data_IF_138788201500
#
_entry.id   IF_138788201500
#
_cell.length_a   1.000
_cell.length_b   1.000
_cell.length_c   1.000
_cell.angle_alpha   90.00
_cell.angle_beta   90.00
_cell.angle_gamma   90.00
#
_symmetry.space_group_name_H-M   'P 1'
#
loop_
_entity.id
_entity.type
_entity.pdbx_description
1 polymer ?
#
# COMPACT_ATOMS: atom_id res chain seq x y z
N UNK A 1 23.87 11.79 -8.39
CA UNK A 1 23.18 10.43 -7.42
C UNK A 1 22.20 9.96 -6.92
N UNK A 2 21.54 8.58 -8.20
CA UNK A 2 20.10 8.44 -7.54
C UNK A 2 19.81 7.67 -6.51
N UNK A 3 18.66 7.96 -6.16
CA UNK A 3 18.46 8.32 -4.55
C UNK A 3 18.26 6.16 -4.24
N UNK A 4 18.20 5.21 -5.28
CA UNK A 4 18.07 4.17 -5.30
C UNK A 4 19.36 3.37 -5.12
N UNK A 5 20.77 3.86 -4.68
CA UNK A 5 21.75 2.85 -4.02
C UNK A 5 21.66 2.71 -2.77
N UNK A 6 20.97 3.44 -1.89
CA UNK A 6 20.68 3.33 -0.46
C UNK A 6 19.66 2.12 -0.61
N UNK A 7 18.26 2.05 -0.88
CA UNK A 7 17.37 0.69 -1.10
C UNK A 7 18.13 -0.65 -1.65
N UNK A 8 18.96 -0.49 -2.19
CA UNK A 8 19.11 -1.92 -2.67
C UNK A 8 20.30 -2.85 -2.00
N UNK A 9 20.75 -2.22 -0.61
CA UNK A 9 21.04 -2.80 0.25
C UNK A 9 19.87 -4.00 1.18
N UNK A 10 18.84 -3.12 1.32
CA UNK A 10 17.58 -4.63 2.07
C UNK A 10 16.69 -5.42 1.44
N UNK A 11 17.00 -4.88 0.25
CA UNK A 11 16.07 -6.03 -0.97
C UNK A 11 16.72 -7.26 -1.64
N UNK A 12 17.60 -7.94 -1.22
CA UNK A 12 18.16 -9.58 -1.18
C UNK A 12 17.17 -10.03 -0.19
N UNK A 13 15.97 -10.60 -0.72
CA UNK A 13 15.58 -11.99 -0.15
C UNK A 13 13.75 -11.14 -0.97
N UNK A 14 13.34 -12.49 -1.71
CA UNK A 14 12.13 -12.30 -2.34
C UNK A 14 12.57 -11.91 -3.90
N UNK A 15 12.80 -12.53 -4.70
CA UNK A 15 12.34 -12.36 -6.00
C UNK A 15 11.72 -13.49 -5.99
N UNK A 16 10.15 -13.55 -6.24
CA UNK A 16 9.35 -14.48 -6.65
C UNK A 16 10.06 -14.78 -8.02
N UNK A 17 9.98 -15.95 -8.45
CA UNK A 17 10.55 -16.57 -9.58
C UNK A 17 9.50 -15.84 -10.66
N UNK A 18 9.72 -15.49 -11.41
CA UNK A 18 8.84 -15.51 -13.29
C UNK A 18 8.52 -17.27 -13.32
N UNK A 19 7.14 -17.12 -14.13
CA UNK A 19 6.68 -18.31 -14.31
C UNK A 19 6.92 -19.68 -14.17
N UNK A 20 6.34 -20.22 -13.28
CA UNK A 20 5.67 -21.57 -13.13
C UNK A 20 4.70 -21.82 -13.79
N UNK A 21 4.60 -22.26 -14.54
CA UNK A 21 3.27 -22.76 -15.17
C UNK A 21 3.19 -24.44 -14.42
N UNK A 22 2.02 -23.96 -13.14
CA UNK A 22 1.79 -25.07 -12.40
C UNK A 22 1.03 -26.86 -13.19
N UNK A 23 1.72 -26.86 -13.91
CA UNK A 23 1.67 -28.01 -14.83
C UNK A 23 0.72 -29.11 -13.56
N UNK A 24 -0.80 -29.32 -13.65
CA UNK A 24 -1.42 -30.31 -13.02
C UNK A 24 -1.25 -31.84 -14.28
N UNK A 25 -0.31 -32.32 -13.88
CA UNK A 25 0.87 -33.53 -14.45
C UNK A 25 -0.35 -34.89 -14.89
N UNK A 26 -1.21 -35.16 -14.09
CA UNK A 26 -2.36 -36.02 -14.46
C UNK A 26 -3.73 -36.33 -13.59
N UNK A 27 -4.81 -36.16 -13.79
CA UNK A 27 -5.84 -36.67 -13.16
C UNK A 27 -6.58 -37.69 -13.44
N UNK A 28 -6.47 -38.86 -12.63
CA UNK A 28 -7.46 -40.42 -12.90
C UNK A 28 -8.19 -40.51 -11.44
N UNK A 29 -9.58 -41.17 -12.58
CA UNK A 29 -10.15 -41.48 -11.66
C UNK A 29 -10.13 -43.42 -11.52
N UNK A 30 -9.86 -43.55 -9.97
CA UNK A 30 -10.47 -44.88 -9.89
C UNK A 30 -11.37 -45.21 -8.67
N UNK A 31 -11.90 -46.31 -8.89
CA UNK A 31 -13.35 -46.75 -7.73
C UNK A 31 -12.57 -47.70 -6.33
N UNK A 32 -13.61 -47.91 -5.38
CA UNK A 32 -12.92 -48.57 -3.96
C UNK A 32 -14.59 -48.81 -4.04
N UNK A 33 -14.54 -50.35 -3.33
CA UNK A 33 -15.45 -50.84 -2.49
C UNK A 33 -15.90 -50.85 -1.05
N UNK A 34 -16.91 -49.98 -0.79
CA UNK A 34 -17.01 -50.38 0.42
C UNK A 34 -17.35 -51.42 1.08
N UNK A 35 -17.04 -51.46 2.83
CA UNK A 35 -17.44 -53.06 3.45
C UNK A 35 -18.92 -53.48 3.20
N UNK A 36 -19.86 -52.51 1.98
CA UNK A 36 -21.51 -52.72 2.33
C UNK A 36 -21.47 -52.84 0.43
N UNK A 37 -20.80 -53.43 -0.26
CA UNK A 37 -20.29 -53.72 -1.59
C UNK A 37 -21.02 -52.84 -2.56
N UNK A 38 -21.03 -51.59 -2.21
CA UNK A 38 -21.37 -50.27 -2.84
C UNK A 38 -20.16 -49.84 -3.60
N UNK A 39 -19.92 -49.21 -5.02
CA UNK A 39 -18.76 -48.95 -5.92
C UNK A 39 -19.22 -46.93 -5.49
N UNK A 40 -17.38 -47.20 -4.88
CA UNK A 40 -17.39 -45.53 -4.93
C UNK A 40 -16.34 -44.69 -5.51
N UNK A 41 -16.49 -43.73 -6.63
CA UNK A 41 -15.21 -43.56 -7.22
C UNK A 41 -14.75 -42.13 -6.43
N UNK A 42 -13.78 -42.06 -7.04
CA UNK A 42 -12.45 -41.31 -6.17
C UNK A 42 -11.49 -40.34 -7.18
N UNK A 43 -11.29 -39.21 -7.30
CA UNK A 43 -9.63 -38.37 -8.41
C UNK A 43 -8.79 -38.65 -6.90
N UNK A 44 -7.41 -38.92 -8.31
CA UNK A 44 -6.25 -39.52 -8.14
C UNK A 44 -5.66 -37.82 -8.98
N UNK A 45 -4.93 -36.76 -8.05
CA UNK A 45 -4.30 -35.74 -9.27
C UNK A 45 -2.92 -35.45 -8.29
N UNK A 46 -2.08 -34.92 -8.96
CA UNK A 46 -1.12 -34.71 -8.77
C UNK A 46 -0.86 -33.07 -8.78
N UNK A 47 -0.69 -32.29 -7.52
CA UNK A 47 -0.35 -30.64 -7.47
C UNK A 47 0.81 -30.83 -6.71
N UNK A 48 1.67 -29.95 -7.35
CA UNK A 48 3.01 -29.39 -6.80
C UNK A 48 3.68 -30.39 -6.24
N UNK A 49 3.86 -31.82 -6.96
CA UNK A 49 4.52 -32.97 -6.28
C UNK A 49 3.71 -33.62 -5.34
N UNK A 50 2.74 -33.19 -4.81
CA UNK A 50 1.73 -33.80 -3.83
C UNK A 50 0.72 -34.44 -4.09
N UNK A 51 0.31 -35.43 -4.00
CA UNK A 51 -0.67 -36.76 -4.53
C UNK A 51 -2.44 -36.44 -3.07
N UNK A 52 -3.35 -35.63 -4.02
CA UNK A 52 -4.31 -35.90 -3.39
C UNK A 52 -5.29 -36.55 -3.85
N UNK A 53 -6.13 -37.20 -3.22
CA UNK A 53 -7.17 -38.39 -3.62
C UNK A 53 -8.52 -37.32 -2.64
N UNK A 54 -9.35 -37.12 -3.64
CA UNK A 54 -11.05 -36.93 -3.32
C UNK A 54 -11.94 -37.59 -3.69
N UNK A 55 -13.05 -38.01 -2.71
CA UNK A 55 -14.47 -38.50 -3.48
C UNK A 55 -14.79 -37.69 -4.30
N UNK A 56 -15.25 -38.80 -5.36
CA UNK A 56 -16.17 -37.74 -6.48
C UNK A 56 -17.78 -38.25 -6.61
N UNK A 57 -18.18 -39.25 -6.11
CA UNK A 57 -19.45 -39.78 -6.18
C UNK A 57 -20.09 -41.01 -6.21
N UNK A 58 -20.48 -41.84 -6.38
CA UNK A 58 -21.62 -43.26 -6.26
C UNK A 58 -21.47 -43.49 -7.76
N UNK A 59 -21.48 -42.97 -9.13
CA UNK A 59 -21.66 -43.29 -10.38
C UNK A 59 -20.82 -42.68 -11.18
N UNK A 60 -20.22 -43.42 -11.93
CA UNK A 60 -19.34 -42.50 -13.30
C UNK A 60 -19.79 -41.31 -13.62
N UNK A 61 -20.71 -41.19 -14.07
CA UNK A 61 -21.00 -39.58 -14.62
C UNK A 61 -20.89 -38.70 -13.98
N UNK A 62 -20.93 -38.87 -12.33
CA UNK A 62 -21.38 -37.82 -11.07
C UNK A 62 -19.96 -37.71 -11.19
N UNK A 63 -18.81 -38.82 -11.29
CA UNK A 63 -17.44 -38.67 -10.83
C UNK A 63 -17.01 -37.98 -11.95
N UNK A 64 -17.02 -38.05 -13.54
CA UNK A 64 -16.24 -37.43 -13.96
C UNK A 64 -16.80 -36.01 -13.99
N UNK A 65 -17.90 -35.24 -14.03
CA UNK A 65 -18.46 -34.24 -14.32
C UNK A 65 -17.50 -33.27 -12.15
N UNK A 66 -17.53 -34.16 -11.65
CA UNK A 66 -16.80 -33.61 -10.53
C UNK A 66 -15.34 -33.66 -10.51
N UNK A 67 -14.82 -34.56 -11.63
CA UNK A 67 -13.37 -34.03 -12.31
C UNK A 67 -13.16 -33.32 -12.52
N UNK A 68 -14.34 -33.22 -13.75
CA UNK A 68 -14.21 -31.43 -14.84
C UNK A 68 -14.02 -30.02 -13.92
N UNK A 69 -15.50 -30.44 -12.88
CA UNK A 69 -15.54 -28.82 -12.14
C UNK A 69 -14.01 -28.71 -11.17
N UNK A 70 -13.11 -29.97 -10.68
CA UNK A 70 -12.11 -29.88 -10.03
C UNK A 70 -10.77 -29.46 -10.54
N UNK A 71 -11.23 -29.93 -11.66
CA UNK A 71 -10.05 -29.49 -12.83
C UNK A 71 -10.22 -27.82 -13.18
N UNK A 72 -10.90 -27.54 -13.28
CA UNK A 72 -11.72 -26.52 -13.47
C UNK A 72 -10.92 -25.50 -12.28
N UNK A 73 -11.79 -25.84 -11.18
CA UNK A 73 -11.41 -25.21 -9.93
C UNK A 73 -9.96 -24.99 -9.73
N UNK A 74 -9.36 -25.99 -10.11
CA UNK A 74 -7.73 -25.94 -9.61
C UNK A 74 -7.04 -24.63 -10.53
N UNK A 75 -7.69 -25.11 -11.75
CA UNK A 75 -6.64 -24.11 -12.61
C UNK A 75 -7.12 -22.79 -12.49
N UNK A 76 -8.21 -22.37 -11.79
CA UNK A 76 -8.66 -20.88 -11.79
C UNK A 76 -8.86 -20.43 -10.37
N UNK A 77 -8.65 -21.38 -9.47
CA UNK A 77 -8.44 -20.89 -7.58
C UNK A 77 -7.10 -20.27 -7.47
N UNK A 78 -6.01 -20.94 -8.64
CA UNK A 78 -4.34 -20.30 -8.48
C UNK A 78 -4.79 -18.83 -8.81
N UNK A 79 -5.76 -18.63 -9.35
CA UNK A 79 -6.11 -16.92 -9.55
C UNK A 79 -7.09 -16.19 -8.70
N UNK A 80 -7.97 -16.95 -7.87
CA UNK A 80 -8.68 -16.37 -7.25
C UNK A 80 -7.82 -15.86 -5.88
N UNK A 81 -7.48 -14.46 -5.99
CA UNK A 81 -6.84 -13.86 -5.20
C UNK A 81 -7.66 -13.27 -4.17
N UNK A 82 -8.68 -13.70 -3.74
CA UNK A 82 -9.16 -13.19 -2.22
C UNK A 82 -7.71 -12.94 -1.00
N UNK A 83 -6.72 -13.76 -1.23
CA UNK A 83 -5.58 -13.08 -0.75
C UNK A 83 -4.53 -12.59 -0.76
N UNK A 84 -4.68 -11.91 -1.64
CA UNK A 84 -3.23 -10.82 -2.47
C UNK A 84 -3.93 -9.54 -2.19
N UNK A 85 -4.96 -8.92 -2.15
CA UNK A 85 -5.32 -8.03 -1.76
C UNK A 85 -5.30 -7.61 -0.04
N UNK A 86 -5.49 -8.33 0.71
CA UNK A 86 -5.44 -8.66 2.07
C UNK A 86 -3.91 -8.96 2.69
N UNK A 87 -2.91 -8.77 2.27
CA UNK A 87 -1.82 -8.42 2.44
C UNK A 87 -1.10 -8.11 1.94
N UNK A 88 -1.40 -6.76 1.71
CA UNK A 88 -0.28 -5.31 1.10
C UNK A 88 -0.10 -4.65 2.51
N UNK A 89 1.00 -4.54 3.30
CA UNK A 89 1.34 -3.43 3.75
C UNK A 89 1.59 -2.18 3.43
N UNK A 90 1.18 -1.42 4.33
CA UNK A 90 1.27 0.37 3.53
C UNK A 90 2.50 0.80 3.44
N UNK A 91 3.71 0.12 4.12
CA UNK A 91 4.97 0.53 3.45
C UNK A 91 5.06 -0.26 1.86
N UNK A 92 4.94 -1.50 1.53
CA UNK A 92 4.53 -2.34 -0.07
C UNK A 92 3.80 -1.29 -0.71
N UNK A 93 2.82 -0.75 -0.24
CA UNK A 93 2.16 0.28 -1.28
C UNK A 93 2.72 1.59 -1.31
N UNK A 94 3.29 1.65 0.14
CA UNK A 94 4.04 3.16 0.01
C UNK A 94 5.03 3.10 -1.17
N UNK A 95 6.22 2.16 -1.40
CA UNK A 95 7.21 2.09 -2.40
C UNK A 95 6.75 2.03 -3.90
N UNK A 96 5.55 0.94 -4.11
CA UNK A 96 4.42 0.93 -5.28
C UNK A 96 4.26 2.43 -5.59
N UNK A 97 4.07 2.86 -4.71
CA UNK A 97 3.22 4.46 -5.45
C UNK A 97 4.43 5.29 -5.48
N UNK A 98 5.72 5.40 -4.99
CA UNK A 98 6.59 5.96 -5.01
C UNK A 98 7.38 5.63 -6.40
N UNK A 99 7.21 4.77 -6.88
CA UNK A 99 7.80 4.11 -8.42
C UNK A 99 7.06 4.89 -9.61
N UNK A 100 5.60 4.41 -9.16
CA UNK A 100 4.41 5.20 -9.76
C UNK A 100 5.11 6.62 -9.76
N UNK A 101 5.05 7.32 -9.20
CA UNK A 101 5.27 8.91 -9.74
C UNK A 101 6.47 9.55 -10.08
N UNK A 102 7.29 8.30 -9.90
CA UNK A 102 8.95 8.62 -10.65
C UNK A 102 8.33 8.25 -12.21
N UNK A 103 7.94 7.14 -12.60
CA UNK A 103 7.74 6.75 -13.69
C UNK A 103 7.23 7.91 -14.43
N UNK A 104 6.02 8.59 -13.80
CA UNK A 104 5.07 9.89 -14.17
C UNK A 104 6.09 11.32 -14.31
N UNK A 105 7.84 10.86 -14.03
CA UNK A 105 8.83 12.11 -13.91
C UNK A 105 8.46 13.43 -13.47
N UNK A 106 8.11 12.84 -12.14
CA UNK A 106 8.16 13.92 -11.00
C UNK A 106 9.54 13.83 -10.76
N UNK A 107 9.95 15.17 -10.39
CA UNK A 107 11.28 15.67 -9.92
C UNK A 107 11.14 14.80 -8.81
N UNK A 108 12.45 14.52 -8.10
CA UNK A 108 13.19 13.34 -6.91
C UNK A 108 12.91 14.75 -5.83
N UNK A 109 12.87 16.06 -6.06
CA UNK A 109 13.15 16.50 -4.62
C UNK A 109 11.53 16.74 -4.41
N UNK A 110 10.44 16.49 -5.03
CA UNK A 110 9.19 16.41 -4.77
C UNK A 110 8.76 15.00 -4.13
N UNK A 111 9.38 13.62 -5.11
CA UNK A 111 9.65 12.72 -4.55
C UNK A 111 9.66 12.24 -3.19
N UNK A 112 11.16 12.92 -2.63
CA UNK A 112 11.63 13.46 -1.36
C UNK A 112 10.71 13.53 0.02
N UNK A 113 10.02 14.76 -0.59
CA UNK A 113 8.97 15.35 0.03
C UNK A 113 7.68 14.29 0.39
N UNK A 114 7.64 13.68 -0.39
CA UNK A 114 5.75 12.56 -0.51
C UNK A 114 6.50 11.70 0.28
N UNK A 115 7.75 11.23 0.27
CA UNK A 115 8.44 10.10 0.73
C UNK A 115 8.56 10.35 2.24
N UNK A 116 8.63 11.54 2.73
CA UNK A 116 8.62 12.03 4.17
C UNK A 116 7.38 12.06 4.59
N UNK A 117 6.30 12.56 3.69
CA UNK A 117 4.91 12.89 4.04
C UNK A 117 4.76 10.96 4.99
N UNK A 118 4.62 9.93 3.66
CA UNK A 118 4.46 8.74 3.64
C UNK A 118 4.67 7.96 4.77
N UNK A 119 6.29 8.25 5.30
CA UNK A 119 7.44 7.47 5.92
C UNK A 119 6.46 8.06 7.62
N UNK A 120 6.38 9.44 7.76
CA UNK A 120 5.19 9.72 9.54
C UNK A 120 4.22 9.31 9.55
N UNK A 121 3.42 9.14 8.42
CA UNK A 121 1.95 8.40 8.67
C UNK A 121 2.55 6.85 8.75
N UNK A 122 3.22 5.93 8.07
CA UNK A 122 3.63 5.02 8.46
C UNK A 122 3.92 4.63 10.07
N UNK A 123 4.72 5.39 10.35
CA UNK A 123 5.06 5.21 11.72
C UNK A 123 4.40 5.77 12.80
N UNK A 124 3.14 6.46 12.33
CA UNK A 124 1.93 6.81 13.02
C UNK A 124 0.91 5.38 12.81
N UNK A 125 0.65 4.97 12.14
CA UNK A 125 0.20 3.15 12.04
C UNK A 125 0.81 2.51 12.72
N UNK A 126 1.99 2.62 12.73
CA UNK A 126 2.67 1.38 13.17
C UNK A 126 2.80 1.16 14.75
N UNK A 127 3.03 2.54 15.44
CA UNK A 127 2.34 2.85 16.98
C UNK A 127 0.98 2.41 17.31
N UNK A 128 -0.30 2.80 16.42
CA UNK A 128 -1.20 2.00 16.48
C UNK A 128 -1.45 0.37 16.57
N UNK A 129 -0.43 0.01 15.85
CA UNK A 129 -0.10 -1.48 15.89
C UNK A 129 -1.17 -1.64 14.15
N UNK A 130 -1.44 -1.19 13.23
CA UNK A 130 -1.54 -1.03 11.97
C UNK A 130 -0.68 -1.33 10.64
N UNK A 131 -0.80 -2.78 10.30
CA UNK A 131 0.38 -3.06 9.38
C UNK A 131 -0.11 -3.06 8.40
N UNK A 132 -1.37 -3.92 7.94
CA UNK A 132 -2.14 -3.83 6.88
C UNK A 132 -2.67 -2.70 6.30
N UNK A 133 -2.69 -2.76 5.36
CA UNK A 133 -3.77 -1.28 3.70
C UNK A 133 -4.92 -1.27 4.27
N UNK A 134 -5.24 -2.19 4.16
CA UNK A 134 -6.54 -3.18 4.52
C UNK A 134 -7.30 -2.69 5.57
N UNK A 135 -6.66 -2.12 6.72
CA UNK A 135 -6.85 -2.13 7.87
C UNK A 135 -6.91 -0.79 8.97
N UNK A 136 -6.54 0.25 7.81
CA UNK A 136 -6.29 1.58 7.63
C UNK A 136 -7.99 2.11 7.85
N UNK A 137 -8.06 2.40 8.75
CA UNK A 137 -10.07 3.51 8.72
C UNK A 137 -9.99 4.84 8.64
N UNK A 138 -11.31 5.38 8.37
CA UNK A 138 -11.49 6.62 8.74
C UNK A 138 -10.88 7.49 9.44
N UNK A 139 -11.12 6.68 10.63
CA UNK A 139 -10.66 6.89 12.13
C UNK A 139 -9.50 7.16 12.37
N UNK A 140 -8.59 6.67 11.71
CA UNK A 140 -7.15 6.81 11.69
C UNK A 140 -6.57 7.81 11.13
N UNK A 141 -6.77 8.06 10.02
CA UNK A 141 -7.06 9.31 9.27
C UNK A 141 -6.82 10.64 9.74
N UNK A 142 -8.33 10.75 10.40
CA UNK A 142 -8.49 11.67 11.53
C UNK A 142 -8.33 11.79 12.91
N UNK A 143 -7.50 10.76 13.41
CA UNK A 143 -6.86 11.08 14.54
C UNK A 143 -5.22 11.50 14.31
N UNK A 144 -4.49 11.00 13.33
CA UNK A 144 -3.73 11.40 12.72
C UNK A 144 -3.66 12.67 12.10
N UNK A 145 -4.80 13.25 11.41
CA UNK A 145 -4.48 14.58 11.18
C UNK A 145 -4.70 15.73 12.59
N UNK A 146 -5.62 15.47 13.60
CA UNK A 146 -5.58 15.75 15.19
C UNK A 146 -3.74 15.73 15.59
N UNK A 147 -3.23 14.19 15.87
CA UNK A 147 -2.00 14.77 15.86
C UNK A 147 -1.05 15.51 15.20
N UNK A 148 -1.13 15.70 13.98
CA UNK A 148 -0.42 16.97 13.15
C UNK A 148 -0.82 18.12 13.61
N UNK A 149 -1.98 18.17 14.09
CA UNK A 149 -2.17 19.92 14.45
C UNK A 149 -1.77 20.46 15.31
N UNK A 150 -1.17 19.23 16.35
CA UNK A 150 -0.63 19.17 17.36
C UNK A 150 0.77 19.47 17.47
N UNK A 151 1.50 19.12 16.46
CA UNK A 151 2.89 19.25 16.25
C UNK A 151 3.56 20.37 16.05
N UNK A 152 4.27 21.36 16.78
CA UNK A 152 4.96 22.09 17.28
C UNK A 152 6.15 22.56 16.15
N UNK A 153 6.08 23.42 15.50
CA UNK A 153 7.42 23.77 14.45
C UNK A 153 8.77 24.61 15.53
N UNK A 154 9.93 23.56 15.34
CA UNK A 154 11.17 24.22 16.05
C UNK A 154 12.32 25.06 15.54
N UNK A 155 12.14 24.73 14.09
CA UNK A 155 13.03 25.66 13.26
C UNK A 155 12.59 26.57 12.28
N UNK A 156 11.92 27.36 13.29
CA UNK A 156 11.71 29.05 12.60
C UNK A 156 12.84 29.72 13.31
N UNK A 157 13.01 30.73 12.08
CA UNK A 157 13.93 31.92 12.75
C UNK A 157 13.26 32.71 13.95
N UNK A 158 14.86 32.85 14.96
CA UNK A 158 15.01 32.95 16.06
C UNK A 158 14.00 32.20 17.54
N UNK A 159 13.28 30.88 16.85
CA UNK A 159 12.91 29.97 17.81
C UNK A 159 13.43 30.05 19.12
N UNK A 160 14.98 30.09 19.03
CA UNK A 160 15.79 29.38 20.29
C UNK A 160 15.54 30.88 21.49
N UNK A 161 15.57 32.16 20.66
CA UNK A 161 15.64 33.61 21.74
C UNK A 161 14.71 33.76 22.12
N UNK A 162 13.12 33.42 21.20
CA UNK A 162 12.03 34.10 21.51
C UNK A 162 10.82 32.88 22.34
N UNK A 163 11.37 31.87 22.70
CA UNK A 163 10.36 30.83 22.95
C UNK A 163 9.48 30.18 21.99
N UNK A 164 9.56 30.88 20.84
CA UNK A 164 8.10 30.89 20.11
C UNK A 164 8.05 29.56 19.17
N UNK A 165 7.11 28.72 19.60
CA UNK A 165 7.17 27.46 18.76
C UNK A 165 5.41 27.07 18.34
N UNK A 166 5.24 27.72 16.98
CA UNK A 166 4.05 27.74 16.20
C UNK A 166 4.22 26.42 15.98
N UNK A 167 2.44 26.54 15.82
CA UNK A 167 1.99 25.12 15.47
C UNK A 167 2.35 24.74 14.06
N UNK A 168 1.51 24.00 13.05
CA UNK A 168 1.69 23.69 11.60
C UNK A 168 0.71 24.31 11.23
N UNK A 169 0.47 25.60 9.95
CA UNK A 169 -0.04 25.91 9.40
C UNK A 169 -1.02 25.29 8.65
N UNK A 170 -2.40 26.03 8.51
CA UNK A 170 -3.35 25.32 7.58
C UNK A 170 -3.37 24.42 6.44
N UNK A 171 -2.30 25.81 5.42
CA UNK A 171 -1.36 25.43 4.41
C UNK A 171 -1.24 23.99 4.11
N UNK A 172 -0.20 23.59 5.54
CA UNK A 172 0.52 22.20 5.24
C UNK A 172 0.00 21.46 5.82
N UNK A 173 -0.96 21.45 6.48
CA UNK A 173 -2.25 20.31 6.99
C UNK A 173 -2.81 20.15 5.37
N UNK A 174 -3.57 21.23 4.64
CA UNK A 174 -4.02 20.50 3.55
C UNK A 174 -3.26 20.11 2.73
N UNK A 175 -1.97 20.15 2.24
CA UNK A 175 -0.75 19.61 1.46
C UNK A 175 -0.93 18.24 2.28
N UNK A 176 -0.73 18.11 3.64
CA UNK A 176 -0.69 16.62 4.46
C UNK A 176 -1.95 16.16 3.16
N UNK A 177 -3.26 16.20 3.61
CA UNK A 177 -4.10 15.93 3.16
C UNK A 177 -4.30 15.52 1.81
N UNK A 178 -3.60 16.51 0.78
CA UNK A 178 -4.18 16.06 -0.16
C UNK A 178 -3.07 14.87 -0.86
N UNK A 179 -2.34 14.85 -0.40
CA UNK A 179 -0.73 13.72 -0.61
C UNK A 179 -1.21 12.72 -0.48
N UNK A 180 -1.76 12.61 0.85
CA UNK A 180 -2.43 11.12 1.16
C UNK A 180 -3.35 10.52 0.59
N UNK A 181 -4.70 11.84 0.38
CA UNK A 181 -5.75 11.63 -0.15
C UNK A 181 -5.36 11.23 -1.50
N UNK A 182 -4.26 11.62 -2.38
CA UNK A 182 -3.92 10.65 -3.74
C UNK A 182 -2.72 9.18 -3.39
N UNK A 183 -2.51 9.18 -2.73
CA UNK A 183 -1.52 7.68 -2.48
C UNK A 183 -2.65 6.91 -2.10
N UNK A 184 -3.82 7.37 -1.14
CA UNK A 184 -4.99 6.19 -1.13
C UNK A 184 -5.78 5.82 -2.66
N UNK A 185 -6.02 6.67 -3.49
CA UNK A 185 -7.10 6.85 -4.42
C UNK A 185 -5.83 6.07 -5.58
N UNK A 186 -4.85 6.09 -5.67
CA UNK A 186 -3.58 5.01 -6.01
C UNK A 186 -3.76 3.66 -5.83
N UNK A 187 -4.05 3.90 -4.20
CA UNK A 187 -4.10 2.08 -3.84
C UNK A 187 -5.83 1.66 -4.33
N UNK A 188 -6.59 2.71 -4.60
CA UNK A 188 -7.80 1.87 -5.39
C UNK A 188 -7.88 1.29 -6.68
N UNK A 189 -6.98 2.64 -7.13
CA UNK A 189 -6.20 2.08 -8.55
C UNK A 189 -5.73 0.84 -8.96
N UNK A 190 -5.04 0.31 -7.53
CA UNK A 190 -4.68 -0.79 -7.80
C UNK A 190 -5.38 -1.84 -7.31
N UNK A 191 -6.48 -1.79 -6.99
CA UNK A 191 -7.61 -2.75 -6.36
C UNK A 191 -6.88 -3.55 -4.41
N UNK A 192 -6.07 -3.09 -4.02
CA UNK A 192 -5.73 -2.98 -2.69
C UNK A 192 -6.40 -2.68 -1.57
N UNK A 193 -7.61 -1.73 -1.74
CA UNK A 193 -8.18 -1.21 -0.99
C UNK A 193 -9.79 -0.75 -1.69
N UNK A 194 -10.43 -0.77 -1.41
CA UNK A 194 -12.06 -0.22 -1.78
C UNK A 194 -12.49 0.82 -1.55
N UNK A 195 -12.05 1.81 -0.84
CA UNK A 195 -12.13 3.01 0.17
C UNK A 195 -10.91 3.56 0.74
N UNK A 196 -10.66 5.30 0.35
CA UNK A 196 -10.14 6.11 0.36
C UNK A 196 -10.02 6.71 2.05
N UNK A 197 -8.96 5.89 2.82
CA UNK A 197 -9.58 6.69 4.55
C UNK A 197 -9.57 8.14 4.81
N UNK A 198 -8.93 8.73 3.93
CA UNK A 198 -8.95 9.86 4.26
C UNK A 198 -9.96 11.16 3.16
N UNK A 199 -11.16 9.91 2.49
CA UNK A 199 -12.08 10.66 1.37
C UNK A 199 -12.81 11.68 2.78
N UNK A 200 -13.64 11.71 3.97
CA UNK A 200 -14.09 12.37 5.23
C UNK A 200 -13.35 13.47 5.63
N UNK A 201 -11.93 13.27 5.69
CA UNK A 201 -11.48 14.50 6.12
C UNK A 201 -11.17 15.71 5.28
N UNK A 202 -12.08 16.57 6.04
CA UNK A 202 -11.85 18.01 5.50
C UNK A 202 -10.82 19.16 5.28
N UNK A 203 -10.26 19.47 3.93
CA UNK A 203 -9.51 20.65 4.79
C UNK A 203 -9.63 21.68 5.48
N UNK A 204 -8.98 22.28 6.21
CA UNK A 204 -8.61 23.11 7.06
C UNK A 204 -8.56 24.53 5.86
N UNK A 205 -10.11 25.46 6.92
CA UNK A 205 -9.97 27.01 6.71
C UNK A 205 -8.96 27.62 6.41
N UNK A 206 -8.23 28.04 4.87
CA UNK A 206 -6.51 28.94 4.86
C UNK A 206 -7.72 30.37 4.90
N UNK A 207 -6.63 31.60 5.57
CA UNK A 207 -7.03 32.72 5.51
C UNK A 207 -6.19 33.10 4.26
N UNK A 208 -6.84 34.38 3.50
CA UNK A 208 -6.27 34.85 2.45
C UNK A 208 -4.64 35.43 2.70
N UNK A 209 -3.98 34.87 2.62
CA UNK A 209 -2.13 35.00 3.09
C UNK A 209 -2.19 36.31 2.46
N UNK A 210 -2.14 37.45 2.63
CA UNK A 210 -1.53 39.03 2.56
C UNK A 210 -0.07 38.53 1.58
N UNK A 211 0.42 39.71 0.46
CA UNK A 211 1.57 39.76 0.19
C UNK A 211 2.36 39.19 1.38
N UNK A 212 3.56 38.17 1.05
CA UNK A 212 4.75 37.78 1.66
C UNK A 212 5.24 39.53 2.17
N UNK A 213 6.12 39.61 3.10
CA UNK A 213 7.23 40.46 3.31
C UNK A 213 7.84 40.67 1.83
N UNK A 214 8.34 41.79 1.61
CA UNK A 214 9.19 42.58 0.57
C UNK A 214 9.84 43.01 0.93
N UNK A 215 10.90 43.20 0.95
CA UNK A 215 12.46 44.41 1.05
C UNK A 215 12.36 45.36 0.44
N UNK A 216 12.00 46.57 0.99
CA UNK A 216 11.56 47.86 0.63
C UNK A 216 13.39 48.31 -0.54
N UNK A 217 13.31 49.36 -0.81
CA UNK A 217 14.66 50.04 -1.70
C UNK A 217 15.93 49.97 -1.04
N UNK A 218 15.33 50.80 -0.02
CA UNK A 218 16.41 51.10 1.50
C UNK A 218 17.19 50.00 2.14
N UNK A 219 16.52 48.76 2.41
CA UNK A 219 16.68 47.45 2.51
C UNK A 219 17.22 46.54 2.03
N UNK A 220 16.96 46.54 0.42
CA UNK A 220 17.88 46.61 -0.44
C UNK A 220 19.25 47.05 -0.76
N UNK A 221 19.37 48.34 -0.12
CA UNK A 221 20.76 49.21 -0.02
C UNK A 221 21.56 48.22 0.81
N UNK A 222 20.75 48.61 2.58
CA UNK A 222 21.66 48.16 3.28
C UNK A 222 21.99 46.66 3.33
N UNK A 223 21.09 45.85 2.32
CA UNK A 223 21.99 43.88 2.22
C UNK A 223 22.72 44.21 1.01
N UNK A 224 22.47 45.12 0.38
CA UNK A 224 23.91 45.28 -0.75
C UNK A 224 25.06 45.47 -0.25
N UNK A 225 24.84 46.78 0.51
CA UNK A 225 26.62 46.96 1.08
C UNK A 225 27.02 46.48 2.06
N UNK A 226 25.81 45.43 3.00
CA UNK A 226 26.77 44.59 3.70
C UNK A 226 27.15 43.38 3.09
N UNK A 227 26.31 42.91 1.62
CA UNK A 227 26.78 41.49 1.07
C UNK A 227 28.40 41.79 0.53
N UNK A 228 29.49 41.40 1.43
CA UNK A 228 30.89 41.28 1.17
C UNK A 228 31.27 40.83 -0.39
#
# INVERSE_FOLDING_TARGET
RPLFSYLSQVVTIIMPHMGQMEAIIMATIFTRTNKAGNVRYFGNIQINGKRVRKYLGTSKRVAQQALSELEYSLRFEVENNDNRNNKVTFQQASISFLRDIELKGISDGHIYVIMGKLKVFNNFLMHNNISLLSDVKITDAHNFIIKRTKVRLTNKYNSAEDDHSPGLKSVTLNKDIQRLKRFFNYCIDMEWIDRNPFRAVKPFKVKSNGQRYHFTPDQLELIMAQAG
#
